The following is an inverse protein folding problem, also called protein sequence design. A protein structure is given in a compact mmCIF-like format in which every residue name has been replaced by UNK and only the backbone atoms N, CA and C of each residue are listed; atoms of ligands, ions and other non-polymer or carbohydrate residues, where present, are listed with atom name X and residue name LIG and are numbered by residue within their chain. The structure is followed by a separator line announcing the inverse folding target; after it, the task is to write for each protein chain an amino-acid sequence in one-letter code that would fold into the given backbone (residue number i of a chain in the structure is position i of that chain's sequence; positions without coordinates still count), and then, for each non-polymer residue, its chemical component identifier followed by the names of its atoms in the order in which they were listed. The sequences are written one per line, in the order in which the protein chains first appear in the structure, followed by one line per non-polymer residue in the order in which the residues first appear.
data_IF_705447924393
#
_entry.id   IF_705447924393
#
_cell.length_a   1.000
_cell.length_b   1.000
_cell.length_c   1.000
_cell.angle_alpha   90.00
_cell.angle_beta   90.00
_cell.angle_gamma   90.00
#
_symmetry.space_group_name_H-M   'P 1'
#
loop_
_entity.id
_entity.type
_entity.pdbx_description
1 polymer ?
#
# COMPACT_ATOMS: atom_id res chain seq x y z
N UNK A 1 -45.76 -21.97 15.72
CA UNK A 1 -45.61 -21.72 14.20
C UNK A 1 -43.95 -20.87 13.91
N UNK A 2 -42.89 -21.55 14.02
CA UNK A 2 -41.79 -21.07 14.23
C UNK A 2 -41.21 -20.78 12.47
N UNK A 3 -41.38 -19.70 12.68
CA UNK A 3 -40.59 -18.67 11.07
C UNK A 3 -38.83 -19.48 11.42
N UNK A 4 -38.70 -20.41 11.32
CA UNK A 4 -37.39 -20.20 10.95
C UNK A 4 -36.37 -19.02 10.23
N UNK A 5 -35.80 -18.27 10.78
CA UNK A 5 -35.09 -17.25 9.84
C UNK A 5 -33.67 -18.20 9.35
N UNK A 6 -34.70 -18.17 7.66
CA UNK A 6 -33.71 -18.74 6.88
C UNK A 6 -32.17 -18.12 6.88
N UNK A 7 -31.12 -18.59 7.13
CA UNK A 7 -29.97 -18.35 7.53
C UNK A 7 -29.29 -17.80 5.19
N UNK A 8 -29.22 -17.04 4.95
CA UNK A 8 -28.93 -16.26 3.43
C UNK A 8 -27.70 -17.08 3.63
N UNK A 9 -27.48 -18.09 2.84
CA UNK A 9 -25.89 -18.74 2.99
C UNK A 9 -25.70 -17.91 1.84
N UNK A 10 -24.03 -17.82 1.09
CA UNK A 10 -24.30 -16.71 0.55
C UNK A 10 -23.92 -17.17 -1.08
N UNK A 11 -24.99 -16.24 -1.91
CA UNK A 11 -24.86 -16.99 -3.22
C UNK A 11 -24.32 -17.31 -4.17
N UNK A 12 -23.32 -15.81 -4.17
CA UNK A 12 -22.12 -15.77 -5.35
C UNK A 12 -20.75 -15.30 -4.48
N UNK A 13 -19.67 -15.69 -5.04
CA UNK A 13 -18.50 -15.23 -4.93
C UNK A 13 -18.01 -14.36 -5.76
N UNK A 14 -17.35 -13.08 -5.57
CA UNK A 14 -16.78 -11.79 -6.42
C UNK A 14 -15.61 -11.86 -6.57
N UNK A 15 -14.52 -12.58 -7.17
CA UNK A 15 -13.33 -12.29 -7.17
C UNK A 15 -12.73 -11.19 -7.95
N UNK A 16 -11.97 -9.71 -7.20
CA UNK A 16 -11.09 -9.11 -7.83
C UNK A 16 -10.19 -9.17 -7.39
N UNK A 17 -9.06 -8.69 -8.96
CA UNK A 17 -7.75 -8.60 -8.04
C UNK A 17 -7.31 -6.81 -8.52
N UNK A 18 -6.82 -6.61 -7.65
CA UNK A 18 -6.05 -5.05 -8.24
C UNK A 18 -4.56 -5.13 -8.92
N UNK A 19 -4.83 -4.58 -10.47
CA UNK A 19 -3.57 -5.05 -11.19
C UNK A 19 -2.43 -3.90 -10.60
N UNK A 20 -1.39 -4.39 -10.25
CA UNK A 20 -0.12 -3.70 -9.67
C UNK A 20 -0.34 -2.98 -8.45
N UNK A 21 -1.38 -3.54 -7.89
CA UNK A 21 -1.22 -2.86 -6.59
C UNK A 21 -0.42 -2.02 -5.68
N UNK A 22 0.68 -2.38 -5.43
CA UNK A 22 2.02 -1.85 -4.82
C UNK A 22 2.68 -0.81 -5.36
N UNK A 23 2.03 -0.57 -6.84
CA UNK A 23 2.52 0.65 -7.86
C UNK A 23 2.05 1.53 -7.94
N UNK A 24 0.54 1.92 -7.47
CA UNK A 24 -0.48 2.46 -7.95
C UNK A 24 -1.14 3.25 -6.37
N UNK A 25 -0.61 2.82 -5.42
CA UNK A 25 -1.08 3.18 -3.76
C UNK A 25 0.01 4.44 -4.13
N UNK A 26 -0.65 5.91 -3.75
CA UNK A 26 -0.06 6.99 -3.68
C UNK A 26 0.23 7.44 -2.28
N UNK A 27 1.92 8.17 -2.49
CA UNK A 27 2.52 8.30 -1.18
C UNK A 27 1.06 9.01 -0.74
N UNK A 28 0.42 9.90 -1.16
CA UNK A 28 0.00 11.15 0.08
C UNK A 28 -1.48 10.58 0.80
N UNK A 29 -1.73 9.18 0.32
CA UNK A 29 -3.14 8.15 0.79
C UNK A 29 -2.18 7.57 1.90
N UNK A 30 -0.58 7.12 1.92
CA UNK A 30 -0.37 6.37 3.14
C UNK A 30 0.04 7.38 3.90
N UNK A 31 0.40 8.28 3.61
CA UNK A 31 1.03 9.34 4.66
C UNK A 31 -0.11 10.37 5.07
N UNK A 32 -1.27 10.22 4.76
CA UNK A 32 -2.75 10.45 5.21
C UNK A 32 -3.22 9.45 6.21
N UNK A 33 -3.12 8.11 5.89
CA UNK A 33 -3.28 6.97 7.04
C UNK A 33 -2.16 7.04 8.04
N UNK A 34 -0.82 7.22 7.95
CA UNK A 34 -0.22 6.63 8.91
C UNK A 34 -0.35 8.15 10.25
N UNK A 35 -0.33 9.20 9.44
CA UNK A 35 -1.16 10.35 10.46
C UNK A 35 -2.23 10.46 11.25
N UNK A 36 -3.58 9.76 10.46
CA UNK A 36 -4.59 9.26 11.22
C UNK A 36 -4.28 8.20 11.92
N UNK A 37 -3.43 7.35 12.11
CA UNK A 37 -3.01 6.61 13.26
C UNK A 37 -2.38 6.64 14.37
N UNK A 38 -1.60 7.33 13.98
CA UNK A 38 -0.29 8.06 15.12
C UNK A 38 -0.30 9.21 15.34
N UNK A 39 -1.26 10.04 14.68
CA UNK A 39 -1.02 11.47 14.56
C UNK A 39 0.16 12.43 14.26
N UNK A 40 -0.21 13.49 14.01
CA UNK A 40 1.05 14.33 13.08
C UNK A 40 2.13 14.37 14.34
N UNK A 41 3.37 14.92 13.64
CA UNK A 41 4.69 15.02 14.37
C UNK A 41 5.39 13.75 14.49
N UNK A 42 4.41 12.79 15.22
CA UNK A 42 5.09 11.36 15.90
C UNK A 42 6.45 10.57 14.73
N UNK A 43 7.26 10.56 15.67
CA UNK A 43 8.22 10.01 15.17
C UNK A 43 8.31 8.78 13.73
N UNK A 44 7.22 7.95 13.96
CA UNK A 44 6.67 6.86 13.15
C UNK A 44 6.06 7.15 11.72
N UNK A 45 5.75 8.59 12.44
CA UNK A 45 4.76 9.27 10.98
C UNK A 45 6.07 9.87 10.12
N UNK A 46 6.99 10.54 10.99
CA UNK A 46 7.88 11.13 9.79
C UNK A 46 8.89 10.19 9.33
N UNK A 47 9.70 9.02 10.37
CA UNK A 47 10.39 7.92 9.73
C UNK A 47 9.07 7.34 8.23
N UNK A 48 8.45 6.81 8.19
CA UNK A 48 7.50 6.65 7.31
C UNK A 48 7.21 7.58 6.16
N UNK A 49 7.32 8.77 6.22
CA UNK A 49 7.93 9.87 4.99
C UNK A 49 8.58 10.27 4.51
N UNK A 50 10.33 9.75 5.43
CA UNK A 50 11.10 9.50 5.24
C UNK A 50 11.53 8.42 4.63
N UNK A 51 11.10 7.40 4.47
CA UNK A 51 11.28 6.00 3.61
C UNK A 51 10.22 6.32 2.57
N UNK A 52 9.54 6.89 2.52
CA UNK A 52 8.38 7.17 1.16
C UNK A 52 9.08 8.40 0.20
N UNK A 53 9.51 8.94 0.83
CA UNK A 53 9.87 10.78 -0.05
C UNK A 53 10.64 10.78 -0.51
N UNK A 54 12.09 9.98 -0.52
CA UNK A 54 13.22 10.46 -1.22
C UNK A 54 14.07 8.97 -1.86
N UNK A 55 13.55 7.62 -1.77
CA UNK A 55 14.17 6.45 -2.50
C UNK A 55 15.01 7.04 -3.70
N UNK A 56 16.02 7.38 -3.73
CA UNK A 56 17.12 6.92 -4.96
C UNK A 56 17.64 5.74 -4.96
N UNK A 57 16.56 5.03 -5.90
CA UNK A 57 16.30 3.45 -5.96
C UNK A 57 17.49 3.22 -7.17
N UNK A 58 18.66 2.26 -7.02
CA UNK A 58 19.73 1.89 -7.74
C UNK A 58 18.57 0.68 -8.84
N UNK A 59 18.37 1.54 -9.71
CA UNK A 59 17.84 0.33 -10.86
C UNK A 59 18.49 -0.10 -11.56
N UNK A 60 19.11 -1.41 -11.48
CA UNK A 60 20.09 -2.23 -13.01
C UNK A 60 19.37 -1.90 -13.27
N UNK A 61 19.74 -1.25 -14.59
CA UNK A 61 19.36 -0.56 -16.22
C UNK A 61 20.07 -1.56 -17.13
N UNK A 62 20.68 -1.98 -16.68
CA UNK A 62 21.56 -3.06 -17.83
C UNK A 62 22.23 -4.27 -17.41
N UNK A 63 22.57 -5.43 -17.65
CA UNK A 63 23.10 -6.90 -17.92
C UNK A 63 24.46 -6.70 -17.21
N UNK A 64 25.49 -5.52 -17.66
CA UNK A 64 26.26 -5.63 -17.90
C UNK A 64 26.87 -4.17 -16.74
N UNK A 65 26.16 -3.04 -16.47
CA UNK A 65 26.90 -2.10 -15.44
C UNK A 65 25.46 -2.04 -14.55
N UNK A 66 26.10 -2.19 -13.42
CA UNK A 66 24.94 -1.25 -12.18
C UNK A 66 25.12 0.30 -12.19
N UNK A 67 24.44 0.56 -13.05
CA UNK A 67 24.24 2.30 -13.09
C UNK A 67 23.63 2.63 -11.85
N UNK A 68 23.56 3.19 -10.90
CA UNK A 68 23.20 3.99 -10.36
C UNK A 68 22.11 5.02 -10.47
N UNK A 69 20.86 4.92 -10.89
CA UNK A 69 20.29 6.30 -11.48
C UNK A 69 19.22 6.32 -10.10
N UNK A 70 19.24 7.95 -10.16
CA UNK A 70 18.41 8.33 -9.02
C UNK A 70 16.79 8.25 -9.52
N UNK A 71 15.95 7.82 -8.97
CA UNK A 71 14.20 7.56 -10.05
C UNK A 71 13.29 8.19 -8.14
N UNK A 72 12.85 8.88 -8.78
CA UNK A 72 11.45 9.31 -7.73
C UNK A 72 10.08 8.52 -8.13
N UNK A 73 9.74 7.97 -7.01
CA UNK A 73 8.89 7.26 -7.64
C UNK A 73 7.22 8.20 -6.82
N UNK A 74 6.07 8.42 -8.09
CA UNK A 74 5.56 9.22 -7.04
C UNK A 74 4.04 8.53 -6.59
N UNK A 75 3.81 7.42 -6.77
CA UNK A 75 2.68 6.45 -6.99
C UNK A 75 4.09 5.28 -6.06
N UNK A 76 3.42 4.21 -5.30
CA UNK A 76 3.76 3.18 -4.87
C UNK A 76 5.37 2.87 -4.34
N UNK A 77 5.74 2.03 -3.67
CA UNK A 77 6.94 1.27 -3.15
C UNK A 77 7.72 0.44 -3.96
N UNK A 78 9.17 0.32 -4.99
CA UNK A 78 9.49 -1.22 -5.52
C UNK A 78 9.19 -1.89 -4.63
N UNK A 79 8.82 -3.37 -5.56
CA UNK A 79 8.42 -4.64 -4.77
C UNK A 79 9.35 -5.42 -3.65
N UNK A 80 10.65 -4.87 -3.40
CA UNK A 80 11.90 -5.09 -2.78
C UNK A 80 12.37 -4.39 -2.09
N UNK A 81 11.42 -2.94 -1.78
CA UNK A 81 11.97 -2.23 -0.83
C UNK A 81 10.76 -2.94 0.48
N UNK A 82 11.45 -2.55 1.90
CA UNK A 82 11.08 -2.86 3.42
C UNK A 82 9.55 -2.09 3.84
N UNK A 83 9.44 -1.03 3.09
CA UNK A 83 8.38 -0.12 2.79
C UNK A 83 6.97 -0.82 1.98
N UNK A 84 7.02 -2.14 1.49
CA UNK A 84 5.84 -2.17 0.49
C UNK A 84 5.00 -2.82 1.08
N UNK A 85 5.29 -3.53 1.72
CA UNK A 85 4.07 -4.24 2.46
C UNK A 85 3.62 -3.31 3.32
N UNK A 86 4.48 -2.09 4.38
CA UNK A 86 3.71 -1.06 4.71
C UNK A 86 2.31 -0.59 4.11
N UNK A 87 3.05 -0.19 3.16
CA UNK A 87 2.09 0.87 1.73
C UNK A 87 0.88 0.07 1.53
N UNK A 88 1.12 -1.26 0.88
CA UNK A 88 -0.19 -2.44 0.87
C UNK A 88 -1.15 -2.53 1.84
N UNK A 89 -0.50 -3.07 2.87
CA UNK A 89 -1.33 -3.36 3.66
C UNK A 89 -2.62 -1.98 4.39
N UNK A 90 -1.58 -1.00 4.45
CA UNK A 90 -2.40 0.40 5.10
C UNK A 90 -3.23 0.66 4.09
N UNK A 91 -2.87 0.45 2.57
CA UNK A 91 -4.26 0.74 1.43
C UNK A 91 -5.02 0.52 1.49
N UNK A 92 -4.79 -1.39 1.32
CA UNK A 92 -5.53 -2.30 1.36
C UNK A 92 -6.65 -2.65 2.98
N UNK A 93 -6.06 -1.97 4.14
CA UNK A 93 -6.97 -2.40 5.66
C UNK A 93 -8.13 -0.84 5.12
N UNK A 94 -7.56 0.13 4.39
CA UNK A 94 -8.97 1.16 4.46
C UNK A 94 -9.98 0.63 3.24
N UNK A 95 -9.49 -0.29 2.01
CA UNK A 95 -10.89 -0.78 1.73
C UNK A 95 -11.62 -1.92 2.27
N UNK A 96 -11.00 -2.67 3.27
CA UNK A 96 -11.44 -3.53 4.03
C UNK A 96 -12.76 -2.89 5.08
N UNK A 97 -12.39 -1.33 5.56
CA UNK A 97 -12.84 -0.93 6.55
C UNK A 97 -14.68 -0.16 5.57
N UNK A 98 -14.48 -0.33 4.48
CA UNK A 98 -15.22 0.57 3.42
C UNK A 98 -16.19 -0.32 3.00
N UNK A 99 -15.96 -1.82 2.89
CA UNK A 99 -16.97 -3.24 2.82
C UNK A 99 -17.51 -3.60 3.64
#
# INVERSE_FOLDING_TARGET
MDIMAAKIDHLFTIYVDIEEASNQIPHSLVMHLVNHLFGDNVIVARWVYNASYPICYYIVTSRDHCTAVRLQFNAGAPQFHQISSLHLNLAMSSILDLI
#
